data_IF_016104496711
#
_entry.id   IF_016104496711
#
_cell.length_a   1.000
_cell.length_b   1.000
_cell.length_c   1.000
_cell.angle_alpha   90.00
_cell.angle_beta   90.00
_cell.angle_gamma   90.00
#
_symmetry.space_group_name_H-M   'P 1'
#
loop_
_entity.id
_entity.type
_entity.pdbx_description
1 polymer ?
#
# COMPACT_ATOMS: atom_id res chain seq x y z
N UNK A 1 -1.07 22.49 6.14
CA UNK A 1 0.50 23.49 6.05
C UNK A 1 1.83 22.37 6.43
N UNK A 2 1.91 22.02 7.83
CA UNK A 2 2.85 21.50 8.22
C UNK A 2 2.57 19.69 8.04
N UNK A 3 1.55 19.44 7.58
CA UNK A 3 1.24 17.43 6.93
C UNK A 3 1.21 17.46 5.70
N UNK A 4 1.43 18.82 4.90
CA UNK A 4 1.71 18.72 3.87
C UNK A 4 3.44 18.74 3.45
N UNK A 5 4.08 19.20 4.21
CA UNK A 5 5.46 19.22 4.08
C UNK A 5 5.94 17.64 4.71
N UNK A 6 5.03 17.43 6.16
CA UNK A 6 5.99 16.27 6.25
C UNK A 6 5.74 14.71 5.00
N UNK A 7 4.75 15.00 4.02
CA UNK A 7 3.72 13.95 2.87
C UNK A 7 5.16 14.36 2.15
N UNK A 8 5.46 15.58 1.83
CA UNK A 8 6.32 16.04 0.36
C UNK A 8 7.73 14.81 0.50
N UNK A 9 8.21 15.33 2.00
CA UNK A 9 9.25 15.19 2.43
C UNK A 9 9.95 13.60 2.46
N UNK A 10 8.42 12.71 2.93
CA UNK A 10 8.59 11.35 2.86
C UNK A 10 8.22 10.63 1.62
N UNK A 11 7.79 10.81 0.84
CA UNK A 11 7.68 10.83 -0.47
C UNK A 11 8.79 11.18 -1.44
N UNK A 12 9.70 11.98 -1.36
CA UNK A 12 10.94 12.62 -1.85
C UNK A 12 11.70 11.41 -1.25
N UNK A 13 12.06 11.19 -0.25
CA UNK A 13 13.22 10.16 0.26
C UNK A 13 12.99 9.10 -0.68
N UNK A 14 11.57 8.63 -0.37
CA UNK A 14 11.80 6.84 -1.12
C UNK A 14 11.85 7.39 -2.59
N UNK A 15 11.40 8.24 -3.02
CA UNK A 15 11.80 8.31 -4.59
C UNK A 15 13.05 8.44 -5.61
N UNK A 16 14.28 9.19 -3.72
CA UNK A 16 15.18 9.27 -4.29
C UNK A 16 16.15 8.10 -4.45
N UNK A 17 15.66 6.31 -3.81
CA UNK A 17 15.93 5.30 -3.30
C UNK A 17 15.03 4.72 -4.39
N UNK A 18 14.14 4.81 -4.79
CA UNK A 18 14.02 3.80 -6.55
C UNK A 18 14.25 3.17 -7.33
N UNK A 19 14.71 1.83 -7.81
CA UNK A 19 15.34 1.40 -8.61
C UNK A 19 14.71 1.25 -9.89
N UNK A 20 15.35 1.63 -10.90
CA UNK A 20 15.13 1.49 -12.28
C UNK A 20 13.93 0.13 -12.60
N UNK A 21 12.88 0.27 -13.11
CA UNK A 21 11.73 -0.52 -13.60
C UNK A 21 10.71 -0.12 -12.17
N UNK A 22 11.13 0.18 -11.37
CA UNK A 22 10.40 0.47 -9.78
C UNK A 22 9.55 1.44 -9.84
N UNK A 23 8.27 1.70 -8.64
CA UNK A 23 7.28 2.67 -9.02
C UNK A 23 7.16 2.97 -7.16
N UNK A 24 6.73 4.88 -6.77
CA UNK A 24 6.83 4.50 -5.58
C UNK A 24 4.97 4.47 -5.50
N UNK A 25 4.29 3.66 -4.34
CA UNK A 25 3.31 3.02 -4.11
C UNK A 25 3.26 3.61 -2.48
N UNK A 26 2.00 4.57 -2.00
CA UNK A 26 1.67 5.01 -0.88
C UNK A 26 0.37 3.83 -0.20
N UNK A 27 1.00 4.48 1.22
CA UNK A 27 -0.76 4.27 1.73
C UNK A 27 -0.77 4.98 3.31
N UNK A 28 -1.58 4.66 4.48
CA UNK A 28 -1.20 5.47 5.44
C UNK A 28 -1.37 4.66 6.70
N UNK A 29 -0.23 4.55 7.67
CA UNK A 29 -0.60 3.73 8.94
C UNK A 29 -2.30 4.64 9.15
N UNK A 30 -2.57 3.33 10.54
CA UNK A 30 -3.69 3.82 11.40
C UNK A 30 -4.16 4.90 12.09
N UNK A 31 -2.81 5.67 12.46
CA UNK A 31 -2.73 7.29 13.06
C UNK A 31 -2.89 8.03 11.60
N UNK A 32 -2.82 7.99 10.58
CA UNK A 32 -3.17 8.62 9.49
C UNK A 32 -1.71 9.02 8.78
N UNK A 33 -0.51 9.05 9.27
CA UNK A 33 1.22 9.00 8.47
C UNK A 33 1.22 8.40 7.20
N UNK A 34 1.80 9.13 6.45
CA UNK A 34 1.78 8.62 5.44
C UNK A 34 2.73 7.62 5.42
N UNK A 35 2.81 6.69 4.62
CA UNK A 35 3.81 5.54 4.38
C UNK A 35 4.05 5.35 2.89
N UNK A 36 5.40 5.04 2.60
CA UNK A 36 5.35 4.80 1.32
C UNK A 36 6.70 3.87 1.34
N UNK A 37 6.17 3.54 -0.29
CA UNK A 37 7.07 1.61 -0.52
C UNK A 37 7.09 1.49 -1.91
N UNK A 38 8.07 1.08 -2.44
CA UNK A 38 8.34 0.42 -3.79
C UNK A 38 8.14 -0.51 -4.32
N UNK A 39 7.42 -0.85 -6.04
CA UNK A 39 7.29 -2.00 -5.96
C UNK A 39 7.35 -1.87 -7.95
N UNK A 40 7.89 -3.24 -8.37
CA UNK A 40 7.94 -3.20 -9.75
C UNK A 40 6.83 -2.71 -10.25
N UNK A 41 6.98 -2.19 -11.66
CA UNK A 41 6.12 -1.06 -12.47
C UNK A 41 4.89 -2.05 -12.90
N UNK A 42 5.18 -3.59 -13.05
CA UNK A 42 4.71 -4.94 -13.64
C UNK A 42 3.34 -5.69 -12.44
N UNK A 43 3.76 -4.66 -11.13
CA UNK A 43 2.99 -5.38 -10.32
C UNK A 43 1.76 -5.18 -9.94
N UNK A 44 0.72 -6.20 -10.07
CA UNK A 44 -0.63 -6.72 -9.72
C UNK A 44 -1.08 -5.63 -8.18
N UNK A 45 -2.20 -5.12 -8.63
CA UNK A 45 -3.04 -4.74 -7.19
C UNK A 45 -2.87 -5.23 -6.41
N UNK A 46 -3.16 -6.83 -6.54
CA UNK A 46 -3.28 -7.49 -5.23
C UNK A 46 -1.30 -7.62 -4.56
N UNK A 47 -0.23 -7.78 -4.94
CA UNK A 47 1.02 -7.22 -5.08
C UNK A 47 1.11 -5.94 -4.31
N UNK A 48 0.61 -5.09 -4.58
CA UNK A 48 0.51 -3.64 -4.41
C UNK A 48 -0.19 -3.62 -3.23
N UNK A 49 -1.15 -4.25 -2.78
CA UNK A 49 -2.12 -4.57 -1.73
C UNK A 49 -1.39 -5.12 -0.37
N UNK A 50 -0.72 -6.25 -1.08
CA UNK A 50 0.39 -7.50 0.01
C UNK A 50 1.16 -6.25 0.67
N UNK A 51 1.81 -5.34 0.06
CA UNK A 51 2.86 -4.57 0.29
C UNK A 51 2.73 -3.40 1.05
N UNK A 52 1.70 -2.99 0.69
CA UNK A 52 0.38 -1.82 1.56
C UNK A 52 0.37 -2.31 2.84
N UNK A 53 -0.18 -3.85 2.96
CA UNK A 53 -0.56 -4.13 4.09
C UNK A 53 0.79 -4.72 5.32
N UNK A 54 1.81 -4.91 4.93
CA UNK A 54 3.41 -5.38 5.06
C UNK A 54 3.83 -3.68 5.62
N UNK A 55 3.76 -2.85 4.89
CA UNK A 55 3.77 -1.50 5.44
C UNK A 55 3.32 -1.09 6.36
N UNK A 56 2.13 -1.22 6.61
CA UNK A 56 0.78 -0.82 7.38
C UNK A 56 1.21 -1.62 9.34
N UNK A 57 1.63 -2.94 8.66
CA UNK A 57 1.58 -3.56 10.09
C UNK A 57 3.29 -4.57 10.54
N UNK A 58 3.84 -3.71 9.79
CA UNK A 58 5.62 -4.58 10.21
C UNK A 58 5.50 -6.05 9.94
N UNK A 59 4.73 -6.93 8.75
CA UNK A 59 4.49 -8.17 9.06
C UNK A 59 3.39 -8.49 7.76
N UNK A 60 4.04 -9.51 6.85
CA UNK A 60 3.35 -10.08 5.36
C UNK A 60 1.70 -10.40 6.13
N UNK A 61 1.02 -10.28 5.59
CA UNK A 61 -0.56 -10.27 5.48
C UNK A 61 -0.46 -12.01 5.41
N UNK A 62 -1.16 -12.69 6.60
CA UNK A 62 -1.30 -14.25 6.77
C UNK A 62 -2.50 -14.80 5.46
N UNK A 63 -2.67 -15.84 5.32
CA UNK A 63 -3.36 -16.87 4.97
C UNK A 63 -4.95 -16.58 5.42
N UNK A 64 -5.54 -16.09 6.63
CA UNK A 64 -6.59 -16.06 6.89
C UNK A 64 -7.04 -14.85 6.57
N UNK A 65 -5.86 -13.74 6.65
CA UNK A 65 -6.32 -12.21 6.24
C UNK A 65 -6.44 -12.21 4.69
N UNK A 66 -6.17 -12.79 4.05
CA UNK A 66 -5.98 -13.37 2.67
C UNK A 66 -7.66 -13.52 2.29
N UNK A 67 -7.74 -14.62 2.78
CA UNK A 67 -9.15 -15.29 2.37
C UNK A 67 -10.17 -14.48 3.47
N UNK A 68 -10.34 -13.53 4.24
CA UNK A 68 -11.31 -12.54 4.52
C UNK A 68 -11.27 -11.33 3.40
N UNK A 69 -10.13 -10.97 3.16
CA UNK A 69 -10.04 -9.85 2.03
C UNK A 69 -10.99 -10.37 0.91
N UNK A 70 -10.30 -11.65 0.38
CA UNK A 70 -11.31 -12.03 -1.23
C UNK A 70 -12.77 -12.09 -0.93
N UNK A 71 -13.19 -12.66 0.61
CA UNK A 71 -14.44 -12.50 0.43
C UNK A 71 -15.21 -11.57 0.80
N UNK A 72 -14.53 -10.13 1.13
CA UNK A 72 -15.09 -9.17 1.59
C UNK A 72 -14.92 -8.30 0.12
N UNK A 73 -14.32 -8.69 -0.70
CA UNK A 73 -14.51 -7.75 -2.36
C UNK A 73 -15.39 -8.81 -2.96
N UNK A 74 -15.54 -10.20 -2.67
CA UNK A 74 -16.67 -10.89 -3.47
C UNK A 74 -17.94 -10.37 -3.28
N UNK A 75 -18.27 -9.73 -1.64
CA UNK A 75 -19.20 -9.10 -1.45
C UNK A 75 -19.58 -7.45 -1.97
N UNK A 76 -18.41 -7.03 -2.00
CA UNK A 76 -19.31 -5.71 -2.64
C UNK A 76 -19.60 -6.22 -4.26
N UNK A 77 -18.55 -6.72 -5.02
CA UNK A 77 -19.12 -6.86 -6.02
C UNK A 77 -20.55 -7.62 -6.68
N UNK A 78 -21.11 -8.25 -5.34
CA UNK A 78 -22.74 -8.65 -5.31
C UNK A 78 -23.36 -7.54 -5.05
N UNK A 79 -22.97 -6.52 -3.75
CA UNK A 79 -23.94 -5.20 -3.33
C UNK A 79 -24.51 -4.72 -4.11
N UNK A 80 -23.38 -4.73 -5.53
CA UNK A 80 -23.49 -3.70 -6.80
C UNK A 80 -24.55 -3.86 -7.91
N UNK A 81 -25.27 -4.93 -7.73
CA UNK A 81 -25.46 -5.75 -8.76
C UNK A 81 -27.23 -5.23 -9.04
#
# INVERSE_FOLDING_TARGET
>A
MFRDRKNTRAFKKVQETVADGEIVCGTYSDNGDPLYFTAPREATEDEIRDRAFAARNGRPLSQTERHLLELAEGQRTNAGS
#
